data_IF_194286643829
#
_entry.id   IF_194286643829
#
_cell.length_a   1.000
_cell.length_b   1.000
_cell.length_c   1.000
_cell.angle_alpha   90.00
_cell.angle_beta   90.00
_cell.angle_gamma   90.00
#
_symmetry.space_group_name_H-M   'P 1'
#
loop_
_entity.id
_entity.type
_entity.pdbx_description
1 polymer ?
#
# COMPACT_ATOMS: atom_id res chain seq x y z
N UNK A 1 -11.72 6.88 -23.05
CA UNK A 1 -10.27 6.71 -22.79
C UNK A 1 -10.09 6.28 -21.48
N UNK A 2 -9.16 4.86 -21.18
CA UNK A 2 -8.85 4.27 -19.80
C UNK A 2 -7.74 5.48 -19.46
N UNK A 3 -8.29 6.08 -18.19
CA UNK A 3 -6.87 6.71 -17.34
C UNK A 3 -5.37 6.20 -17.41
N UNK A 4 -4.41 6.50 -17.66
CA UNK A 4 -3.21 5.87 -17.79
C UNK A 4 -3.28 5.94 -16.04
N UNK A 5 -2.81 4.97 -15.11
CA UNK A 5 -3.02 5.30 -13.76
C UNK A 5 -1.76 5.71 -13.46
N UNK A 6 -1.31 6.65 -12.61
CA UNK A 6 -0.31 6.93 -12.43
C UNK A 6 0.54 6.54 -11.81
N UNK A 7 2.11 6.32 -11.66
CA UNK A 7 3.12 5.17 -10.84
C UNK A 7 4.35 6.62 -10.32
N UNK A 8 4.25 6.43 -9.46
CA UNK A 8 4.97 7.19 -8.38
C UNK A 8 5.89 6.22 -7.67
N UNK A 9 7.18 6.37 -8.16
CA UNK A 9 8.45 5.16 -8.40
C UNK A 9 9.32 4.95 -7.11
N UNK A 10 8.92 6.60 -6.13
CA UNK A 10 9.60 7.21 -5.20
C UNK A 10 8.64 7.96 -4.69
N UNK A 11 9.06 8.44 -3.16
CA UNK A 11 8.21 9.42 -1.96
C UNK A 11 8.22 10.86 -2.78
N UNK A 12 9.68 10.85 -3.68
CA UNK A 12 9.50 12.37 -4.02
C UNK A 12 8.75 12.55 -5.38
N UNK A 13 8.19 11.38 -5.70
CA UNK A 13 7.47 11.74 -6.82
C UNK A 13 5.55 12.01 -6.34
N UNK A 14 5.67 11.86 -5.33
CA UNK A 14 3.76 11.73 -4.81
C UNK A 14 3.51 13.48 -5.26
N UNK A 15 2.36 13.71 -5.71
CA UNK A 15 2.25 14.95 -5.45
C UNK A 15 2.08 15.38 -3.92
N UNK A 16 2.53 17.18 -4.36
CA UNK A 16 2.31 17.76 -2.79
C UNK A 16 1.42 18.24 -2.33
N UNK A 17 0.12 18.55 -3.18
CA UNK A 17 -0.91 19.10 -3.78
C UNK A 17 -2.25 18.04 -2.82
N UNK A 18 -1.70 17.22 -2.67
CA UNK A 18 -2.78 15.82 -2.25
C UNK A 18 -3.65 16.33 -0.69
N UNK A 19 -5.02 16.44 -0.78
CA UNK A 19 -5.32 16.65 0.81
C UNK A 19 -6.17 15.83 0.97
N UNK A 20 -6.10 14.67 0.54
CA UNK A 20 -6.55 12.92 1.58
C UNK A 20 -6.41 11.75 0.37
N UNK A 21 -6.14 10.52 0.75
CA UNK A 21 -6.07 9.28 -0.11
C UNK A 21 -6.87 8.38 1.11
N UNK A 22 -6.98 7.56 0.00
CA UNK A 22 -8.07 6.21 0.30
C UNK A 22 -6.56 4.89 -0.14
N UNK A 23 -6.26 4.01 1.03
CA UNK A 23 -4.45 3.34 0.72
C UNK A 23 -4.62 1.94 0.64
N UNK A 24 -4.44 1.08 -0.41
CA UNK A 24 -3.99 -0.27 0.29
C UNK A 24 -2.68 -0.83 -0.01
N UNK A 25 -2.23 -1.34 0.87
CA UNK A 25 -0.81 -1.54 1.31
C UNK A 25 -0.42 -2.96 0.74
N UNK A 26 0.59 -3.53 0.39
CA UNK A 26 0.58 -5.01 0.06
C UNK A 26 1.45 -5.34 -1.32
N UNK A 27 2.43 -6.25 -1.42
CA UNK A 27 3.08 -6.61 -2.63
C UNK A 27 2.35 -6.65 -4.37
N UNK A 28 0.68 -7.03 -3.69
CA UNK A 28 -0.24 -6.99 -4.83
C UNK A 28 0.08 -7.78 -5.82
N UNK A 29 1.45 -8.75 -6.23
CA UNK A 29 1.39 -9.37 -7.38
C UNK A 29 0.75 -10.86 -7.57
N UNK A 30 0.17 -10.94 -8.89
CA UNK A 30 -1.04 -11.46 -9.31
C UNK A 30 -2.68 -10.94 -8.64
N UNK A 31 -2.99 -10.23 -8.04
CA UNK A 31 -3.93 -9.52 -8.00
C UNK A 31 -5.11 -10.81 -7.53
N UNK A 32 -4.55 -11.64 -6.89
CA UNK A 32 -5.60 -12.58 -6.67
C UNK A 32 -6.83 -11.95 -5.99
N UNK A 33 -7.76 -12.92 -5.65
CA UNK A 33 -9.36 -12.43 -4.84
C UNK A 33 -9.35 -11.84 -3.63
N UNK A 34 -8.14 -11.98 -2.79
CA UNK A 34 -8.17 -11.57 -1.31
C UNK A 34 -7.32 -9.85 -1.88
N UNK A 35 -6.86 -9.62 -2.35
CA UNK A 35 -6.40 -8.64 -3.54
C UNK A 35 -7.16 -7.81 -4.23
N UNK A 36 -8.12 -8.25 -4.37
CA UNK A 36 -9.44 -7.37 -4.98
C UNK A 36 -10.14 -6.72 -3.98
N UNK A 37 -10.50 -7.85 -2.91
CA UNK A 37 -11.18 -6.90 -2.20
C UNK A 37 -10.60 -5.50 -1.55
N UNK A 38 -9.48 -5.81 -0.96
CA UNK A 38 -8.85 -4.59 -0.34
C UNK A 38 -9.06 -3.73 -1.71
N UNK A 39 -8.77 -3.50 -2.63
CA UNK A 39 -8.67 -2.84 -3.48
C UNK A 39 -9.92 -2.01 -3.42
N UNK A 40 -11.20 -2.85 -4.29
CA UNK A 40 -12.26 -2.91 -3.40
C UNK A 40 -12.87 -1.93 -2.28
N UNK A 41 -12.48 -1.81 -1.01
CA UNK A 41 -12.54 -1.40 -0.06
C UNK A 41 -12.02 -0.16 -0.03
N UNK A 42 -10.93 0.17 -0.87
CA UNK A 42 -9.60 1.07 -1.09
C UNK A 42 -10.72 2.28 -1.77
N UNK A 43 -10.98 1.39 -3.18
CA UNK A 43 -11.67 2.21 -4.17
C UNK A 43 -12.87 3.05 -3.52
N UNK A 44 -13.70 2.30 -3.21
CA UNK A 44 -14.79 2.66 -2.68
C UNK A 44 -14.39 3.84 -1.46
N UNK A 45 -14.05 3.64 -0.49
CA UNK A 45 -14.06 4.58 0.21
C UNK A 45 -12.83 5.86 -0.09
N UNK A 46 -12.39 5.86 -1.20
CA UNK A 46 -11.88 7.08 -2.52
C UNK A 46 -12.83 7.99 -2.76
N UNK A 47 -14.07 7.01 -3.33
CA UNK A 47 -15.23 7.68 -4.39
C UNK A 47 -15.78 8.04 -2.50
N UNK A 48 -16.57 7.86 -1.95
CA UNK A 48 -17.13 8.42 -0.92
C UNK A 48 -16.79 9.41 0.15
N UNK A 49 -14.93 9.80 -0.35
CA UNK A 49 -14.14 10.96 0.51
C UNK A 49 -14.08 11.64 -0.40
N UNK A 50 -14.20 11.36 -1.85
CA UNK A 50 -14.16 12.28 -3.20
C UNK A 50 -12.32 12.78 -3.11
N UNK A 51 -11.69 11.35 -2.83
CA UNK A 51 -10.09 11.42 -2.61
C UNK A 51 -9.36 10.30 -3.70
N UNK A 52 -8.17 10.70 -4.41
CA UNK A 52 -7.73 9.25 -4.71
C UNK A 52 -7.35 7.86 -3.80
N UNK A 53 -7.82 6.53 -4.54
CA UNK A 53 -7.00 5.64 -3.94
C UNK A 53 -6.12 5.44 -4.73
N UNK A 54 -5.11 4.87 -3.65
CA UNK A 54 -3.93 4.56 -4.16
C UNK A 54 -3.62 3.54 -3.81
N UNK A 55 -2.76 2.36 -4.24
CA UNK A 55 -2.34 1.24 -4.18
C UNK A 55 -0.57 1.26 -3.45
N UNK A 56 0.51 1.17 -2.45
CA UNK A 56 1.60 1.12 -2.07
C UNK A 56 1.69 -0.37 -2.03
N UNK A 57 2.66 -0.15 -2.71
CA UNK A 57 3.44 -1.29 -3.14
C UNK A 57 4.99 -1.51 -2.86
N UNK A 58 5.96 -2.64 -3.08
CA UNK A 58 7.50 -2.60 -2.82
C UNK A 58 8.15 -3.43 -4.07
N UNK A 59 8.91 -2.23 -4.12
CA UNK A 59 10.48 -3.21 -5.13
C UNK A 59 11.72 -2.74 -4.83
N UNK A 60 12.74 -3.71 -4.71
CA UNK A 60 12.36 -5.12 -5.03
C UNK A 60 11.30 -5.68 -3.64
N UNK A 61 10.89 -6.74 -4.03
CA UNK A 61 10.28 -8.04 -3.33
C UNK A 61 11.00 -7.94 -1.93
N UNK A 62 10.69 -7.24 -0.59
CA UNK A 62 10.89 -7.67 0.57
C UNK A 62 11.96 -8.72 1.08
N UNK A 63 11.40 -9.71 0.96
CA UNK A 63 12.40 -10.57 0.97
C UNK A 63 13.27 -11.45 0.40
N UNK A 64 13.43 -10.19 -0.57
CA UNK A 64 14.97 -10.17 -1.31
C UNK A 64 16.04 -9.29 -1.07
N UNK A 65 15.64 -8.33 -0.25
CA UNK A 65 16.46 -7.75 0.63
C UNK A 65 17.72 -8.65 1.35
N UNK A 66 16.42 -9.58 2.06
CA UNK A 66 17.37 -10.35 3.25
C UNK A 66 17.68 -11.77 2.61
N UNK A 67 16.96 -12.07 2.06
CA UNK A 67 17.10 -13.58 1.59
C UNK A 67 16.94 -13.71 -0.28
N UNK A 68 17.94 -12.93 -1.03
CA UNK A 68 17.50 -13.11 -2.45
C UNK A 68 17.37 -14.43 -2.76
N UNK A 69 17.56 -15.81 -2.41
CA UNK A 69 17.38 -16.77 -2.94
C UNK A 69 16.23 -17.40 -2.76
N UNK A 70 15.50 -16.65 -1.74
CA UNK A 70 14.40 -17.00 -1.09
C UNK A 70 12.95 -16.36 -1.61
N UNK A 71 13.60 -14.84 -2.43
CA UNK A 71 12.62 -14.42 -2.91
C UNK A 71 11.62 -14.50 -4.08
N UNK A 72 10.03 -14.80 -4.00
CA UNK A 72 9.15 -15.32 -4.64
C UNK A 72 9.52 -14.57 -6.07
N UNK A 73 9.24 -15.61 -7.28
CA UNK A 73 9.89 -15.26 -8.91
C UNK A 73 8.34 -14.24 -8.77
N UNK A 74 8.28 -13.14 -8.98
CA UNK A 74 7.55 -12.09 -9.27
C UNK A 74 6.82 -12.53 -10.28
N UNK A 75 5.35 -12.82 -10.37
CA UNK A 75 4.69 -12.71 -11.88
C UNK A 75 4.48 -12.27 -12.86
N UNK A 76 4.69 -10.47 -12.45
CA UNK A 76 4.64 -9.47 -13.75
C UNK A 76 5.32 -8.53 -13.07
N UNK A 77 5.51 -7.66 -13.86
CA UNK A 77 6.53 -6.71 -14.29
C UNK A 77 5.53 -5.00 -13.32
N UNK A 78 6.12 -4.26 -12.70
CA UNK A 78 5.60 -3.07 -11.76
C UNK A 78 4.34 -2.66 -13.22
N UNK A 79 4.47 -2.86 -14.14
CA UNK A 79 3.84 -1.67 -15.63
C UNK A 79 2.34 -2.78 -15.68
N UNK A 80 2.79 -3.73 -15.58
CA UNK A 80 1.59 -5.08 -15.34
C UNK A 80 0.50 -4.60 -14.18
N UNK A 81 1.33 -4.96 -13.52
CA UNK A 81 0.46 -4.60 -11.84
C UNK A 81 -0.12 -3.61 -11.60
N UNK A 82 0.69 -2.47 -12.14
CA UNK A 82 -0.32 -0.67 -12.41
C UNK A 82 -1.27 -1.01 -13.12
N UNK A 83 -1.24 -1.54 -14.59
CA UNK A 83 -2.11 -1.70 -15.14
C UNK A 83 -3.63 -2.71 -15.02
N UNK A 84 -3.07 -3.50 -14.29
CA UNK A 84 -4.13 -4.43 -13.35
C UNK A 84 -4.89 -4.03 -12.12
N UNK A 85 -4.17 -3.24 -11.26
CA UNK A 85 -4.67 -2.27 -10.71
C UNK A 85 -5.44 -1.05 -11.32
N UNK A 86 -5.56 -0.76 -12.33
CA UNK A 86 -5.68 0.68 -13.01
C UNK A 86 -7.13 -0.10 -13.01
N UNK A 87 -7.49 -1.19 -13.98
CA UNK A 87 -8.54 -2.27 -13.95
C UNK A 87 -9.71 -2.35 -13.01
N UNK A 88 -9.22 -2.21 -12.04
CA UNK A 88 -9.77 -2.34 -10.53
C UNK A 88 -10.30 -1.10 -9.80
N UNK A 89 -9.74 0.14 -10.88
CA UNK A 89 -10.53 1.46 -9.86
C UNK A 89 -8.82 2.26 -9.34
N UNK A 90 -7.99 2.27 -9.02
CA UNK A 90 -7.12 2.55 -8.22
C UNK A 90 -6.29 3.42 -9.22
N UNK A 91 -6.23 4.91 -8.73
CA UNK A 91 -6.17 5.97 -9.52
C UNK A 91 -4.39 5.84 -9.29
N UNK A 92 -3.54 5.95 -8.54
CA UNK A 92 -2.26 6.02 -8.56
C UNK A 92 -1.81 4.33 -8.06
N UNK A 93 -0.51 4.43 -7.87
CA UNK A 93 0.70 3.52 -7.40
C UNK A 93 1.93 4.27 -6.81
N UNK A 94 1.61 3.94 -5.60
CA UNK A 94 3.37 4.57 -4.94
C UNK A 94 3.84 2.99 -4.92
N UNK A 95 5.42 3.23 -5.32
CA UNK A 95 6.37 1.88 -5.49
C UNK A 95 7.42 2.44 -4.34
N UNK A 96 7.18 1.59 -2.80
CA UNK A 96 8.02 2.05 -1.98
C UNK A 96 9.74 1.20 -2.43
N UNK A 97 10.43 1.98 -2.56
CA UNK A 97 12.00 1.23 -2.65
C UNK A 97 12.53 0.77 -1.56
N UNK A 98 12.26 -1.03 -1.37
CA UNK A 98 12.75 -1.36 -0.04
C UNK A 98 14.37 -1.99 0.45
N UNK A 99 14.88 -1.16 0.58
CA UNK A 99 16.09 -0.83 1.08
C UNK A 99 16.05 -1.05 2.74
N UNK A 100 17.47 -1.26 3.07
CA UNK A 100 18.23 -1.63 4.64
C UNK A 100 17.41 -0.14 5.41
N UNK A 101 17.27 1.04 4.94
CA UNK A 101 16.98 2.17 5.43
C UNK A 101 15.01 1.78 5.94
N UNK A 102 14.30 1.72 4.81
CA UNK A 102 13.04 1.50 5.00
C UNK A 102 13.05 0.24 5.83
N UNK A 103 13.63 -0.73 5.82
CA UNK A 103 13.40 -1.65 6.88
C UNK A 103 13.64 -1.39 8.09
N UNK A 104 14.44 -0.45 8.50
CA UNK A 104 14.56 -0.04 9.44
C UNK A 104 13.73 1.00 10.38
N UNK A 105 12.60 0.84 9.84
CA UNK A 105 11.59 1.91 10.46
C UNK A 105 10.79 1.49 11.11
N UNK A 106 10.54 2.12 12.28
CA UNK A 106 9.37 1.43 13.72
C UNK A 106 7.93 0.99 12.95
N UNK A 107 7.24 0.29 13.28
CA UNK A 107 6.05 0.98 12.56
C UNK A 107 5.33 2.26 12.58
N UNK A 108 5.49 3.08 13.71
CA UNK A 108 4.97 4.19 13.94
C UNK A 108 5.98 5.07 12.83
N UNK A 109 7.04 5.37 12.38
CA UNK A 109 7.70 5.96 11.56
C UNK A 109 6.91 5.43 10.05
N UNK A 110 6.77 4.21 9.74
CA UNK A 110 6.31 3.94 8.48
C UNK A 110 5.32 4.48 8.17
N UNK A 111 4.28 4.21 9.45
CA UNK A 111 2.85 5.04 9.42
C UNK A 111 3.01 6.35 9.43
N UNK A 112 3.44 7.21 10.34
CA UNK A 112 3.64 8.39 9.98
C UNK A 112 4.12 9.01 8.78
N UNK A 113 5.33 8.68 8.25
CA UNK A 113 5.81 8.94 7.15
C UNK A 113 5.20 8.83 5.75
N UNK A 114 4.79 7.35 5.51
CA UNK A 114 4.25 7.54 4.90
C UNK A 114 2.58 7.53 4.55
N UNK A 115 2.29 7.11 5.31
CA UNK A 115 0.66 7.28 5.51
C UNK A 115 0.14 8.66 5.87
N UNK A 116 0.52 9.30 6.94
CA UNK A 116 0.21 10.57 7.65
C UNK A 116 0.88 11.87 6.31
N UNK A 117 1.82 11.77 6.36
CA UNK A 117 2.71 12.83 5.89
C UNK A 117 2.64 13.12 4.47
N UNK A 118 3.43 11.93 3.62
CA UNK A 118 3.05 11.53 2.42
C UNK A 118 2.10 11.54 1.66
N UNK A 119 0.95 10.68 2.22
CA UNK A 119 -0.04 9.96 1.43
C UNK A 119 -1.10 11.10 1.72
N UNK A 120 -1.48 11.81 3.16
CA UNK A 120 -2.16 11.88 3.49
C UNK A 120 -3.58 11.62 4.10
N UNK A 121 -3.47 9.88 4.21
CA UNK A 121 -4.30 8.53 4.11
C UNK A 121 -5.93 9.31 5.24
N UNK A 122 -6.32 9.27 4.73
CA UNK A 122 -7.99 9.54 5.14
C UNK A 122 -8.44 7.69 5.49
N UNK A 123 -7.87 7.14 4.81
CA UNK A 123 -8.45 5.33 4.96
C UNK A 123 -7.52 4.88 4.90
N UNK A 124 -7.63 3.28 5.49
CA UNK A 124 -6.26 2.52 4.86
C UNK A 124 -6.97 1.16 4.83
N UNK A 125 -6.66 0.06 4.18
CA UNK A 125 -7.47 -1.11 3.50
C UNK A 125 -6.10 -2.30 3.62
N UNK A 126 -6.18 -3.07 4.70
CA UNK A 126 -5.20 -4.20 4.73
C UNK A 126 -5.81 -5.50 4.77
N UNK A 127 -5.05 -6.44 4.67
CA UNK A 127 -5.53 -7.85 5.02
C UNK A 127 -4.73 -7.88 6.56
N UNK A 128 -5.79 -9.21 7.15
CA UNK A 128 -5.17 -9.37 8.72
C UNK A 128 -3.89 -10.11 8.82
N UNK A 129 -3.70 -10.55 7.90
CA UNK A 129 -1.78 -10.82 7.58
C UNK A 129 -0.62 -9.86 7.36
N UNK A 130 -1.21 -8.81 7.37
CA UNK A 130 -0.21 -7.75 7.03
C UNK A 130 0.87 -7.65 8.84
N UNK A 131 2.14 -7.27 7.73
CA UNK A 131 3.09 -7.08 8.72
C UNK A 131 3.51 -5.84 7.98
N UNK A 132 4.58 -5.04 8.82
CA UNK A 132 4.75 -3.60 8.44
C UNK A 132 5.86 -3.29 9.82
N UNK A 133 6.95 -2.11 9.04
CA UNK A 133 8.03 -2.06 9.98
C UNK A 133 9.19 -3.12 10.37
N UNK A 134 10.69 -2.31 11.20
CA UNK A 134 11.50 -2.92 11.64
C UNK A 134 11.31 -4.37 12.11
N UNK A 135 11.84 -5.43 11.63
CA UNK A 135 11.11 -7.35 11.29
C UNK A 135 9.84 -7.42 11.42
N UNK A 136 9.15 -6.82 11.13
CA UNK A 136 7.53 -7.00 11.17
C UNK A 136 7.27 -7.20 12.20
N UNK A 137 7.52 -6.23 13.26
CA UNK A 137 7.06 -5.72 14.08
C UNK A 137 6.05 -5.28 14.40
N UNK A 138 4.84 -4.71 13.30
CA UNK A 138 4.20 -4.09 13.24
C UNK A 138 2.68 -5.18 12.70
N UNK A 139 1.38 -5.32 13.35
CA UNK A 139 0.48 -6.00 12.53
C UNK A 139 -0.44 -5.58 12.41
N UNK A 140 -1.84 -5.97 11.31
CA UNK A 140 -2.76 -5.08 11.59
C UNK A 140 -3.46 -4.37 12.43
N UNK A 141 -3.38 -5.26 14.16
CA UNK A 141 -3.75 -4.24 15.44
C UNK A 141 -2.82 -3.44 15.92
N UNK A 142 -1.55 -2.87 15.11
CA UNK A 142 -0.69 -2.29 15.20
C UNK A 142 -1.06 -0.77 14.51
N UNK A 143 -1.41 -1.93 13.03
CA UNK A 143 -2.11 -0.22 11.55
C UNK A 143 -3.13 0.23 12.40
N UNK A 144 -4.32 -0.39 13.18
CA UNK A 144 -5.62 -0.15 13.68
C UNK A 144 -5.20 0.60 14.85
N UNK A 145 -4.13 0.52 15.54
CA UNK A 145 -4.20 1.52 16.97
C UNK A 145 -2.96 3.13 16.58
N UNK A 146 -2.72 2.97 15.55
CA UNK A 146 -1.86 4.26 14.73
C UNK A 146 -2.88 4.58 13.93
N UNK A 147 -3.88 4.00 13.80
CA UNK A 147 -4.91 4.87 12.64
C UNK A 147 -5.94 5.61 14.00
N UNK A 148 -6.39 5.02 14.92
CA UNK A 148 -7.04 5.72 16.09
C UNK A 148 -6.37 7.10 16.22
N UNK A 149 -4.95 6.94 16.13
CA UNK A 149 -4.26 8.01 17.37
C UNK A 149 -4.11 9.44 16.29
N UNK A 150 -4.36 8.65 14.67
CA UNK A 150 -3.80 9.60 13.98
C UNK A 150 -4.60 10.36 12.72
N UNK A 151 -6.21 9.47 13.59
CA UNK A 151 -7.16 10.06 12.61
C UNK A 151 -7.54 9.43 11.55
N UNK A 152 -7.02 8.34 11.23
CA UNK A 152 -7.15 7.40 10.12
C UNK A 152 -7.54 6.26 10.22
N UNK A 153 -9.11 6.17 8.70
CA UNK A 153 -9.71 4.94 9.07
C UNK A 153 -9.30 3.34 8.58
N UNK A 154 -8.88 2.48 9.60
CA UNK A 154 -8.54 1.39 9.33
C UNK A 154 -9.22 0.17 9.42
N UNK A 155 -9.15 -0.39 8.03
CA UNK A 155 -10.16 -1.00 7.90
C UNK A 155 -9.51 -2.52 7.26
N UNK A 156 -9.81 -3.85 8.11
CA UNK A 156 -8.88 -5.08 7.70
C UNK A 156 -9.74 -6.02 7.44
N UNK A 157 -9.34 -6.64 6.53
CA UNK A 157 -10.07 -7.98 5.58
C UNK A 157 -9.42 -9.16 6.37
N UNK A 158 -10.22 -10.50 6.65
CA UNK A 158 -9.91 -11.77 6.43
C UNK A 158 -9.00 -12.07 5.37
N UNK A 159 -8.74 -13.38 5.78
CA UNK A 159 -7.96 -14.27 4.76
C UNK A 159 -9.29 -15.14 4.04
N UNK A 160 -9.69 -14.40 2.69
CA UNK A 160 -10.67 -14.81 1.09
C UNK A 160 -9.13 -15.75 0.85
N UNK A 161 -9.15 -17.23 0.78
CA UNK A 161 -8.28 -18.28 -0.05
C UNK A 161 -9.33 -18.61 -1.38
#
# INVERSE_FOLDING_TARGET
>A
MSAVMEIWNETDSVPGNLTGTSVTVGVFDGVHRGHQQLIATAVRTAREHDVPAVMVTFAPHPVALFRPDAAPAMLGTLDQRAATAARYGIDAMLVIGFDHDVAAWSPGDYFRRILVDLLHARAVAIGENFFFGHRAAGTCRTMQELGDRHGVDVTVHGLLG
#
